data_IF_486359225941
#
_entry.id   IF_486359225941
#
_cell.length_a   1.000
_cell.length_b   1.000
_cell.length_c   1.000
_cell.angle_alpha   90.00
_cell.angle_beta   90.00
_cell.angle_gamma   90.00
#
_symmetry.space_group_name_H-M   'P 1'
#
loop_
_entity.id
_entity.type
_entity.pdbx_description
1 polymer ?
#
# COMPACT_ATOMS: atom_id res chain seq x y z
N UNK A 1 -13.56 3.41 -5.00
CA UNK A 1 -12.53 3.92 -5.06
C UNK A 1 -11.81 3.29 -4.45
N UNK A 2 -10.43 2.98 -4.84
CA UNK A 2 -9.80 2.11 -4.06
C UNK A 2 -8.19 3.25 -3.64
N UNK A 3 -7.69 2.71 -2.77
CA UNK A 3 -6.51 3.34 -2.36
C UNK A 3 -5.68 2.84 -1.90
N UNK A 4 -3.93 2.56 -2.78
CA UNK A 4 -3.10 1.69 -2.36
C UNK A 4 -2.42 2.06 -1.17
N UNK A 5 -1.86 1.06 0.01
CA UNK A 5 -0.99 1.25 1.15
C UNK A 5 0.15 0.91 1.00
N UNK A 6 1.33 1.16 0.99
CA UNK A 6 3.02 0.68 0.79
C UNK A 6 3.49 0.90 1.66
N UNK A 7 3.87 0.73 2.17
CA UNK A 7 5.56 0.60 3.13
C UNK A 7 6.75 -0.78 2.88
N UNK A 8 7.98 -0.19 2.97
CA UNK A 8 8.95 -1.16 2.72
C UNK A 8 9.59 -1.82 3.70
N UNK A 9 8.88 -1.95 4.57
CA UNK A 9 9.00 -2.41 6.03
C UNK A 9 9.69 -1.60 6.83
N UNK A 10 10.05 -0.43 6.67
CA UNK A 10 10.54 0.54 7.86
C UNK A 10 9.97 0.80 9.15
N UNK A 11 9.94 0.36 10.15
CA UNK A 11 9.40 0.36 11.15
C UNK A 11 8.58 1.19 11.72
N UNK A 12 7.35 1.48 12.00
CA UNK A 12 6.03 2.15 11.91
C UNK A 12 5.17 3.03 11.11
N UNK A 13 5.94 2.57 9.96
CA UNK A 13 5.52 2.90 8.67
C UNK A 13 4.25 2.16 8.56
N UNK A 14 3.84 1.18 8.63
CA UNK A 14 2.62 0.43 8.97
C UNK A 14 1.90 0.71 9.25
N UNK A 15 1.92 1.40 10.56
CA UNK A 15 0.85 1.67 11.64
C UNK A 15 0.52 3.26 11.07
N UNK A 16 1.62 4.12 10.29
CA UNK A 16 1.18 5.60 9.90
C UNK A 16 0.68 5.30 8.68
N UNK A 17 0.76 4.60 7.49
CA UNK A 17 -0.08 4.28 6.09
C UNK A 17 -1.93 3.56 7.07
N UNK A 18 -2.10 2.64 8.34
CA UNK A 18 -2.96 2.46 8.90
C UNK A 18 -4.03 3.69 9.28
N UNK A 19 -3.37 4.13 9.98
CA UNK A 19 -3.78 5.47 10.56
C UNK A 19 -4.88 5.96 9.93
N UNK A 20 -4.11 6.57 8.53
CA UNK A 20 -4.51 7.13 7.42
C UNK A 20 -5.27 6.23 7.00
N UNK A 21 -5.79 4.98 6.60
CA UNK A 21 -7.14 4.60 5.99
C UNK A 21 -7.14 4.68 7.00
N UNK A 22 -7.79 4.56 8.34
CA UNK A 22 -8.51 4.42 10.07
C UNK A 22 -9.37 5.97 9.58
N UNK A 23 -8.96 7.19 9.51
CA UNK A 23 -9.01 8.40 9.34
C UNK A 23 -10.02 8.50 7.69
N UNK A 24 -9.24 8.22 6.85
CA UNK A 24 -10.48 8.17 5.48
C UNK A 24 -11.18 7.64 5.56
N UNK A 25 -11.52 6.19 6.07
CA UNK A 25 -12.16 5.27 6.22
C UNK A 25 -13.79 5.98 6.80
N UNK A 26 -13.23 6.87 7.77
CA UNK A 26 -14.40 7.15 8.63
C UNK A 26 -15.06 8.69 7.80
N UNK A 27 -14.39 9.41 6.92
CA UNK A 27 -14.82 10.25 6.57
C UNK A 27 -15.56 9.60 5.27
N UNK A 28 -15.36 8.86 4.22
CA UNK A 28 -15.45 7.91 3.10
C UNK A 28 -15.51 6.62 2.85
N UNK A 29 -16.57 5.85 3.92
CA UNK A 29 -16.92 4.76 3.63
C UNK A 29 -17.17 3.68 2.57
N UNK A 30 -17.16 4.94 1.47
CA UNK A 30 -17.05 3.97 -0.05
C UNK A 30 -15.70 3.54 -0.39
N UNK A 31 -14.73 3.97 0.20
CA UNK A 31 -13.01 3.81 -0.05
C UNK A 31 -12.96 2.71 0.41
N UNK A 32 -12.24 1.81 -0.71
CA UNK A 32 -11.78 0.93 -0.38
C UNK A 32 -10.06 0.79 -0.20
N UNK A 33 -9.25 -0.29 0.61
CA UNK A 33 -7.97 -0.70 0.37
C UNK A 33 -7.55 -1.57 -0.19
N UNK A 34 -6.11 -1.57 -0.53
CA UNK A 34 -5.77 -2.39 -1.18
C UNK A 34 -3.72 -2.63 -0.50
N UNK A 35 -3.12 -3.34 0.07
CA UNK A 35 -1.84 -3.79 0.61
C UNK A 35 -0.87 -3.78 -0.31
N UNK A 36 -0.11 -3.02 -0.36
CA UNK A 36 1.14 -3.67 -1.24
C UNK A 36 2.71 -3.50 -0.51
N UNK A 37 3.85 -4.28 -0.32
CA UNK A 37 4.79 -4.25 0.61
C UNK A 37 4.41 -5.11 1.92
N UNK A 38 5.25 -5.30 2.52
CA UNK A 38 4.86 -5.90 3.81
C UNK A 38 5.11 -7.90 3.70
N UNK A 39 4.59 -8.73 3.99
CA UNK A 39 4.23 -10.21 4.15
C UNK A 39 4.15 -10.71 2.78
N UNK A 40 4.67 -11.89 2.20
CA UNK A 40 4.17 -11.99 1.06
C UNK A 40 2.47 -12.51 0.79
N UNK A 41 2.05 -12.32 0.11
CA UNK A 41 0.82 -12.58 -0.36
C UNK A 41 0.65 -13.61 -1.58
N UNK A 42 -0.11 -14.86 -1.22
CA UNK A 42 -0.85 -15.57 -2.04
C UNK A 42 -1.51 -15.20 -3.14
N UNK A 43 -0.79 -15.60 -4.55
CA UNK A 43 -1.06 -14.68 -6.02
C UNK A 43 -0.66 -13.14 -6.04
N UNK A 44 0.18 -13.05 -5.56
CA UNK A 44 1.00 -11.28 -5.22
C UNK A 44 2.41 -11.17 -4.44
N UNK A 45 3.29 -12.60 -5.14
CA UNK A 45 4.34 -12.45 -4.20
C UNK A 45 5.51 -11.02 -4.71
N UNK A 46 5.34 -11.27 -5.74
CA UNK A 46 6.13 -9.44 -6.09
C UNK A 46 5.89 -8.49 -5.66
N UNK A 47 4.48 -7.99 -5.31
CA UNK A 47 4.25 -6.81 -4.70
C UNK A 47 4.33 -6.97 -3.09
N UNK A 48 5.26 -7.68 -2.37
CA UNK A 48 4.70 -7.90 -1.09
C UNK A 48 5.95 -8.45 -0.52
N UNK A 49 7.44 -8.50 -1.20
CA UNK A 49 8.66 -8.96 -1.13
C UNK A 49 9.68 -7.75 -0.04
N UNK A 50 9.14 -7.27 1.04
CA UNK A 50 9.78 -6.28 1.70
C UNK A 50 11.10 -5.38 1.59
N UNK A 51 10.94 -4.94 -0.02
CA UNK A 51 11.52 -4.14 -0.75
C UNK A 51 11.31 -3.26 -1.49
N UNK A 52 11.51 -2.01 -1.94
CA UNK A 52 11.48 -0.92 -2.85
C UNK A 52 10.37 -1.18 -3.83
N UNK A 53 9.78 -0.93 -4.12
CA UNK A 53 8.29 -1.78 -5.60
C UNK A 53 10.11 -0.61 -7.08
N UNK A 54 9.39 -1.71 -7.77
CA UNK A 54 10.31 -1.18 -9.07
C UNK A 54 9.54 -0.57 -9.89
N UNK A 55 10.10 -0.71 -10.95
CA UNK A 55 8.86 0.85 -12.02
C UNK A 55 7.85 -0.25 -12.53
N UNK A 56 8.09 -1.82 -13.24
CA UNK A 56 7.27 -2.47 -13.39
C UNK A 56 5.78 -2.88 -11.92
N UNK A 57 6.59 -2.83 -11.46
CA UNK A 57 5.32 -3.12 -9.66
C UNK A 57 4.71 -1.98 -9.46
N UNK A 58 5.73 -0.73 -9.99
CA UNK A 58 5.09 0.64 -9.65
C UNK A 58 3.69 0.38 -10.66
N UNK A 59 4.03 0.25 -12.28
CA UNK A 59 2.85 0.41 -13.36
C UNK A 59 1.78 -0.64 -13.14
N UNK A 60 1.89 -1.88 -12.84
CA UNK A 60 1.14 -2.62 -12.44
C UNK A 60 0.38 -2.25 -10.76
N UNK A 61 0.75 -1.87 -10.11
CA UNK A 61 -0.45 -0.78 -8.80
C UNK A 61 -0.72 0.15 -9.82
N UNK A 62 0.01 0.82 -10.33
CA UNK A 62 -1.30 2.19 -11.16
C UNK A 62 -2.41 1.66 -11.91
N UNK A 63 -2.68 0.79 -12.05
CA UNK A 63 -4.19 -0.07 -13.00
C UNK A 63 -5.07 -0.58 -12.08
N UNK A 64 -4.39 -1.27 -10.55
CA UNK A 64 -5.35 -1.28 -9.84
C UNK A 64 -6.00 -0.10 -8.89
N UNK A 65 -5.13 0.85 -8.57
CA UNK A 65 -5.89 1.93 -7.40
C UNK A 65 -6.08 3.51 -8.20
N UNK A 66 -6.85 4.04 -7.73
CA UNK A 66 -7.29 5.31 -7.71
C UNK A 66 -6.26 6.10 -7.50
N UNK A 67 -5.37 5.68 -6.16
CA UNK A 67 -4.30 7.02 -5.35
C UNK A 67 -3.72 5.64 -4.85
N UNK A 68 -2.30 6.32 -3.87
CA UNK A 68 -1.53 5.67 -3.32
C UNK A 68 -0.87 6.51 -2.28
N UNK A 69 -0.88 5.39 -1.18
CA UNK A 69 -0.42 6.07 0.23
C UNK A 69 1.02 5.58 0.82
N UNK A 70 2.17 5.83 0.44
CA UNK A 70 2.92 5.33 0.81
C UNK A 70 3.91 5.78 1.90
N UNK A 71 4.70 5.12 2.87
CA UNK A 71 5.87 5.55 4.04
C UNK A 71 6.75 4.41 3.60
N UNK A 72 8.31 5.23 3.30
CA UNK A 72 9.39 4.44 3.03
C UNK A 72 10.16 5.19 4.15
N UNK A 73 11.38 4.52 4.41
CA UNK A 73 12.84 4.84 4.98
C UNK A 73 13.58 4.94 3.43
N UNK A 74 15.09 5.76 3.64
CA UNK A 74 15.90 5.93 2.76
C UNK A 74 16.96 4.68 2.99
#
# INVERSE_FOLDING_TARGET
>A
KTIGLYNNMTGGADIAVDRVAEHISQRFPSVKFERYGGDLRPGRPALSRGNHIDDEEAARIAVEVDAMIGATAH
#
